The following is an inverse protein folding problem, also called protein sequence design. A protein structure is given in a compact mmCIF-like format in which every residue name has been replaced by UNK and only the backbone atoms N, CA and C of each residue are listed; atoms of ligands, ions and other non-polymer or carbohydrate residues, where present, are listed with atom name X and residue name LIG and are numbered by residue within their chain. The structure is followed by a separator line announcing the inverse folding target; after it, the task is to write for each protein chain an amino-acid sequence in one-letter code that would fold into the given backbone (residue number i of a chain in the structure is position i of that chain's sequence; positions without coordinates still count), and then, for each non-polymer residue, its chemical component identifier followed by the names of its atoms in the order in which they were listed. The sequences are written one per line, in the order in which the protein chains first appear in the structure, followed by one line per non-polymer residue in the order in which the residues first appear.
data_IF_535277105260
#
_entry.id   IF_535277105260
#
_cell.length_a   1.000
_cell.length_b   1.000
_cell.length_c   1.000
_cell.angle_alpha   90.00
_cell.angle_beta   90.00
_cell.angle_gamma   90.00
#
_symmetry.space_group_name_H-M   'P 1'
#
loop_
_entity.id
_entity.type
_entity.pdbx_description
1 polymer ?
#
# COMPACT_ATOMS: atom_id res chain seq x y z
N UNK A 1 19.52 -24.28 8.42
CA UNK A 1 19.65 -23.35 7.00
C UNK A 1 21.36 -23.05 6.95
N UNK A 2 21.69 -23.15 5.43
CA UNK A 2 22.95 -22.92 5.16
C UNK A 2 23.14 -21.12 5.37
N UNK A 3 24.15 -20.39 5.78
CA UNK A 3 24.34 -18.73 5.65
C UNK A 3 24.00 -18.35 4.66
N UNK A 4 23.67 -18.91 3.32
CA UNK A 4 23.44 -18.25 2.40
C UNK A 4 22.31 -18.17 2.15
N UNK A 5 21.64 -19.21 2.56
CA UNK A 5 19.82 -19.44 2.47
C UNK A 5 19.00 -18.20 3.35
N UNK A 6 19.84 -17.85 4.51
CA UNK A 6 19.87 -16.75 5.84
C UNK A 6 19.52 -15.56 4.81
N UNK A 7 20.98 -15.75 4.65
CA UNK A 7 21.36 -13.96 3.88
C UNK A 7 20.37 -13.95 2.19
N UNK A 8 19.79 -14.86 1.61
CA UNK A 8 18.60 -14.73 0.73
C UNK A 8 17.41 -14.62 1.60
N UNK A 9 17.11 -14.84 2.64
CA UNK A 9 15.78 -15.15 3.45
C UNK A 9 15.57 -13.48 3.52
N UNK A 10 16.80 -12.29 4.34
CA UNK A 10 17.12 -11.62 4.63
C UNK A 10 16.50 -10.53 3.34
N UNK A 11 17.31 -10.40 2.06
CA UNK A 11 17.02 -10.14 0.93
C UNK A 11 15.81 -9.79 0.70
N UNK A 12 15.13 -10.81 0.57
CA UNK A 12 13.89 -11.50 -0.30
C UNK A 12 12.75 -11.01 0.24
N UNK A 13 12.98 -11.15 2.00
CA UNK A 13 12.16 -9.99 2.95
C UNK A 13 12.02 -8.29 2.42
N UNK A 14 13.30 -8.15 2.42
CA UNK A 14 13.60 -6.25 1.98
C UNK A 14 12.99 -6.11 0.97
N UNK A 15 12.95 -6.66 -0.35
CA UNK A 15 12.83 -6.78 -1.66
C UNK A 15 10.78 -7.00 -1.97
N UNK A 16 10.48 -8.00 -0.80
CA UNK A 16 8.93 -7.64 -0.64
C UNK A 16 8.66 -6.22 0.02
N UNK A 17 9.12 -5.45 0.73
CA UNK A 17 8.69 -4.27 0.96
C UNK A 17 8.72 -3.35 0.29
N UNK A 18 9.47 -3.55 -0.93
CA UNK A 18 9.17 -2.22 -2.33
C UNK A 18 7.63 -2.34 -2.50
N UNK A 19 6.98 -3.00 -2.62
CA UNK A 19 5.65 -2.56 -2.85
C UNK A 19 4.58 -1.94 -2.44
N UNK A 20 5.14 -0.92 -1.08
CA UNK A 20 4.72 -0.21 -0.41
C UNK A 20 5.18 1.04 -0.66
N UNK A 21 5.97 1.02 -1.66
CA UNK A 21 6.27 2.11 -2.44
C UNK A 21 4.95 2.83 -3.58
N UNK A 22 4.44 1.43 -3.98
CA UNK A 22 3.31 1.15 -5.45
C UNK A 22 1.93 2.22 -4.17
N UNK A 23 1.86 1.60 -2.69
CA UNK A 23 0.70 1.94 -2.03
C UNK A 23 0.98 3.59 -2.04
N UNK A 24 2.08 4.14 -1.43
CA UNK A 24 2.59 5.50 -1.38
C UNK A 24 2.25 6.36 -2.29
N UNK A 25 2.70 6.16 -3.96
CA UNK A 25 2.21 6.60 -4.84
C UNK A 25 0.44 6.52 -5.07
N UNK A 26 -0.37 5.33 -4.96
CA UNK A 26 -1.51 5.45 -4.73
C UNK A 26 -2.33 6.11 -3.90
N UNK A 27 -2.03 6.00 -2.65
CA UNK A 27 -2.32 7.04 -1.70
C UNK A 27 -2.51 8.85 -2.54
N UNK A 28 -1.30 9.02 -2.83
CA UNK A 28 -1.14 10.11 -3.19
C UNK A 28 -2.09 10.57 -4.50
N UNK A 29 -2.09 9.83 -5.79
CA UNK A 29 -2.96 10.29 -6.62
C UNK A 29 -4.59 9.48 -6.08
N UNK A 30 -5.05 9.10 -5.11
CA UNK A 30 -6.17 9.13 -4.47
C UNK A 30 -6.79 10.34 -3.84
N UNK A 31 -6.00 10.85 -2.97
CA UNK A 31 -6.27 12.26 -2.25
C UNK A 31 -6.23 13.12 -3.39
N UNK A 32 -5.35 13.34 -4.65
CA UNK A 32 -4.80 14.24 -5.56
C UNK A 32 -6.08 14.45 -5.99
N UNK A 33 -6.62 13.45 -6.33
CA UNK A 33 -8.02 13.15 -7.24
C UNK A 33 -9.34 13.89 -6.41
N UNK A 34 -9.50 13.24 -5.30
CA UNK A 34 -10.25 14.06 -4.27
C UNK A 34 -10.37 15.02 -4.03
N UNK A 35 -9.34 15.90 -3.84
CA UNK A 35 -9.04 17.46 -3.72
C UNK A 35 -9.30 18.14 -4.94
N UNK A 36 -8.66 17.67 -5.76
CA UNK A 36 -8.86 18.50 -7.24
C UNK A 36 -10.75 18.23 -7.48
N UNK A 37 -11.23 17.52 -7.05
CA UNK A 37 -12.68 17.33 -7.25
C UNK A 37 -13.38 18.21 -6.03
N UNK A 38 -12.93 17.68 -5.06
CA UNK A 38 -13.79 18.68 -3.41
C UNK A 38 -13.35 19.92 -4.37
N UNK A 39 -12.55 20.67 -4.57
CA UNK A 39 -12.06 22.27 -5.03
C UNK A 39 -13.04 22.64 -6.07
N UNK A 40 -13.36 21.62 -7.04
CA UNK A 40 -14.59 21.99 -8.06
C UNK A 40 -15.83 21.79 -7.77
N UNK A 41 -16.19 21.41 -7.07
CA UNK A 41 -17.82 20.87 -6.57
C UNK A 41 -17.53 20.56 -4.83
N UNK A 42 -17.83 21.52 -3.80
CA UNK A 42 -17.82 21.55 -2.70
C UNK A 42 -18.86 20.67 -2.24
N UNK A 43 -19.71 21.08 -2.16
CA UNK A 43 -21.45 19.91 -2.33
C UNK A 43 -21.50 19.24 -2.68
N UNK A 44 -20.73 18.39 -2.98
CA UNK A 44 -20.73 16.49 -3.02
C UNK A 44 -19.53 16.10 -2.13
N UNK A 45 -19.04 16.65 -1.02
CA UNK A 45 -18.56 16.69 -0.22
C UNK A 45 -18.12 14.82 0.38
N UNK A 46 -19.17 14.66 0.77
CA UNK A 46 -19.72 13.48 1.34
C UNK A 46 -19.35 12.00 0.88
N UNK A 47 -20.12 12.48 -0.86
CA UNK A 47 -19.99 11.27 -1.63
C UNK A 47 -18.91 10.84 -2.18
N UNK A 48 -18.31 12.42 -3.07
CA UNK A 48 -16.16 12.13 -2.62
C UNK A 48 -15.62 11.88 -1.74
N UNK A 49 -16.11 12.14 -0.58
CA UNK A 49 -15.20 11.20 0.67
C UNK A 49 -15.45 10.15 0.70
N UNK A 50 -16.52 9.34 0.23
CA UNK A 50 -16.72 8.08 0.32
C UNK A 50 -16.13 6.88 -0.47
N UNK A 51 -16.24 7.53 -1.83
CA UNK A 51 -15.41 7.03 -3.07
C UNK A 51 -14.01 7.30 -2.39
N UNK A 52 -13.28 8.11 -2.23
CA UNK A 52 -11.60 8.69 -1.67
C UNK A 52 -11.29 7.15 -0.88
N UNK A 53 -12.25 7.29 0.51
CA UNK A 53 -12.16 6.35 1.63
C UNK A 53 -12.53 4.71 0.85
N UNK A 54 -13.45 4.53 -0.04
CA UNK A 54 -13.07 2.68 -0.62
C UNK A 54 -12.06 2.67 -1.59
N UNK A 55 -11.31 4.01 -2.29
CA UNK A 55 -10.37 4.04 -3.08
C UNK A 55 -8.77 3.56 -2.31
N UNK A 56 -8.55 4.28 -1.24
CA UNK A 56 -7.83 4.03 -0.11
C UNK A 56 -7.92 2.81 0.54
N UNK A 57 -9.36 2.74 0.73
CA UNK A 57 -8.75 0.69 1.93
C UNK A 57 -8.31 -0.34 0.51
N UNK A 58 -8.64 -0.09 -0.53
CA UNK A 58 -8.34 -1.17 -1.52
C UNK A 58 -6.73 -0.96 -1.79
N UNK A 59 -6.30 0.31 -1.85
CA UNK A 59 -4.97 0.76 -2.12
C UNK A 59 -4.17 0.00 -0.83
N UNK A 60 -4.71 -0.13 0.62
CA UNK A 60 -3.81 -0.31 1.93
C UNK A 60 -4.31 -1.69 1.83
N UNK A 61 -5.13 -2.91 1.52
CA UNK A 61 -5.38 -4.21 1.44
C UNK A 61 -4.01 -4.72 0.74
N UNK A 62 -3.50 -3.84 -0.39
CA UNK A 62 -2.99 -4.10 -1.28
C UNK A 62 -1.24 -3.96 -0.76
N UNK A 63 -1.15 -2.84 0.41
CA UNK A 63 0.03 -2.23 1.04
C UNK A 63 0.07 -3.54 2.40
N UNK A 64 -0.78 -4.10 2.46
CA UNK A 64 -1.30 -5.26 3.70
C UNK A 64 0.00 -6.36 3.30
N UNK A 65 -0.88 -7.02 1.77
CA UNK A 65 -0.21 -8.39 1.71
C UNK A 65 1.01 -8.18 1.25
N UNK A 66 1.90 -7.15 0.51
CA UNK A 66 2.95 -6.79 0.79
C UNK A 66 3.81 -6.92 1.83
N UNK A 67 3.24 -6.36 3.18
CA UNK A 67 3.95 -6.20 4.81
C UNK A 67 3.31 -8.19 5.13
N UNK A 68 2.84 -8.45 4.81
CA UNK A 68 2.03 -9.92 4.91
C UNK A 68 3.21 -10.92 4.40
N UNK A 69 3.69 -10.47 3.31
CA UNK A 69 4.57 -11.11 2.17
C UNK A 69 5.55 -11.39 3.42
N UNK A 70 6.16 -9.87 3.51
CA UNK A 70 7.60 -9.85 4.52
C UNK A 70 7.88 -10.41 5.83
N UNK A 71 6.54 -10.25 6.49
CA UNK A 71 6.65 -11.21 7.50
C UNK A 71 6.50 -13.09 7.66
N UNK A 72 5.98 -13.24 6.66
CA UNK A 72 5.85 -14.66 6.60
C UNK A 72 7.43 -15.31 5.68
N UNK A 73 8.33 -13.95 4.92
CA UNK A 73 9.51 -14.55 4.12
C UNK A 73 10.33 -14.33 6.21
N UNK A 74 10.04 -13.51 6.32
CA UNK A 74 11.15 -13.45 7.92
C UNK A 74 10.54 -14.36 9.04
N UNK A 75 9.84 -14.50 9.39
CA UNK A 75 9.55 -15.18 10.78
C UNK A 75 8.29 -17.01 10.35
N UNK A 76 8.12 -16.81 9.09
CA UNK A 76 7.47 -18.49 9.24
C UNK A 76 8.21 -19.32 8.01
N UNK A 77 8.64 -18.94 6.94
CA UNK A 77 9.51 -19.35 5.87
C UNK A 77 11.37 -19.77 6.47
#
# INVERSE_FOLDING_TARGET
MNVTIQAAKLIGAGIASVGLAGAGAGIGTVFGGFLTAYARNPSLKNDLFRYCLLGFALIEALALFSLMLAFLILFAL
#
